data_IF_469266979041
#
_entry.id   IF_469266979041
#
_cell.length_a   1.000
_cell.length_b   1.000
_cell.length_c   1.000
_cell.angle_alpha   90.00
_cell.angle_beta   90.00
_cell.angle_gamma   90.00
#
_symmetry.space_group_name_H-M   'P 1'
#
loop_
_entity.id
_entity.type
_entity.pdbx_description
1 polymer ?
#
# COMPACT_ATOMS: atom_id res chain seq x y z
N UNK A 1 -37.01 -46.45 -10.68
CA UNK A 1 -37.03 -46.13 -9.52
C UNK A 1 -35.82 -46.69 -8.73
N UNK A 2 -35.13 -47.25 -8.55
CA UNK A 2 -34.12 -47.63 -7.47
C UNK A 2 -32.57 -47.48 -8.32
N UNK A 3 -32.69 -47.21 -9.49
CA UNK A 3 -31.36 -46.84 -10.35
C UNK A 3 -31.06 -44.87 -9.77
N UNK A 4 -32.10 -44.22 -10.04
CA UNK A 4 -32.47 -43.08 -9.90
C UNK A 4 -31.63 -42.55 -8.77
N UNK A 5 -32.18 -43.44 -7.73
CA UNK A 5 -31.42 -43.01 -6.13
C UNK A 5 -30.26 -42.91 -5.46
N UNK A 6 -29.46 -44.40 -6.63
CA UNK A 6 -28.55 -44.38 -6.39
C UNK A 6 -27.18 -43.40 -6.91
N UNK A 7 -27.75 -42.51 -8.18
CA UNK A 7 -27.18 -41.71 -8.50
C UNK A 7 -26.93 -40.69 -8.36
N UNK A 8 -28.01 -40.38 -7.41
CA UNK A 8 -28.69 -38.97 -6.41
C UNK A 8 -27.41 -39.03 -5.43
N UNK A 9 -27.10 -40.55 -5.00
CA UNK A 9 -26.36 -40.71 -3.21
C UNK A 9 -25.33 -40.38 -3.54
N UNK A 10 -24.34 -40.93 -5.10
CA UNK A 10 -23.30 -41.11 -5.34
C UNK A 10 -22.70 -39.60 -5.56
N UNK A 11 -23.65 -38.66 -6.35
CA UNK A 11 -23.69 -37.35 -6.76
C UNK A 11 -22.99 -36.21 -4.77
N UNK A 12 -24.05 -37.14 -4.27
CA UNK A 12 -23.98 -35.84 -3.12
C UNK A 12 -22.83 -36.74 -1.89
N UNK A 13 -22.36 -37.94 -2.08
CA UNK A 13 -21.77 -38.10 -1.61
C UNK A 13 -19.96 -37.66 -1.71
N UNK A 14 -19.88 -37.27 -3.49
CA UNK A 14 -18.84 -37.26 -4.06
C UNK A 14 -18.78 -35.71 -4.01
N UNK A 15 -19.59 -34.77 -3.87
CA UNK A 15 -19.80 -33.02 -3.66
C UNK A 15 -19.56 -32.72 -1.99
N UNK A 16 -19.54 -34.03 -1.02
CA UNK A 16 -19.34 -33.59 0.25
C UNK A 16 -18.11 -33.97 0.28
N UNK A 17 -17.26 -35.33 -0.01
CA UNK A 17 -16.24 -35.50 0.55
C UNK A 17 -15.32 -34.54 -0.18
N UNK A 18 -15.52 -33.95 -1.50
CA UNK A 18 -14.35 -32.74 -2.22
C UNK A 18 -14.54 -31.68 -1.47
N UNK A 19 -15.98 -31.25 -1.17
CA UNK A 19 -15.80 -30.51 0.35
C UNK A 19 -14.65 -30.36 1.42
N UNK A 20 -14.88 -31.46 2.34
CA UNK A 20 -14.42 -31.75 3.06
C UNK A 20 -12.81 -32.13 2.93
N UNK A 21 -12.39 -32.66 1.82
CA UNK A 21 -11.06 -32.49 1.45
C UNK A 21 -9.92 -31.32 1.04
N UNK A 22 -10.98 -30.19 0.39
CA UNK A 22 -10.49 -28.81 0.44
C UNK A 22 -10.46 -28.44 1.29
N UNK A 23 -11.25 -28.31 2.55
CA UNK A 23 -11.22 -27.23 3.40
C UNK A 23 -10.14 -28.04 4.65
N UNK A 24 -10.05 -29.37 4.57
CA UNK A 24 -9.06 -29.81 5.34
C UNK A 24 -7.53 -29.61 4.66
N UNK A 25 -7.80 -29.53 3.58
CA UNK A 25 -6.12 -28.75 2.90
C UNK A 25 -5.92 -27.76 3.09
N UNK A 26 -6.74 -27.27 3.23
CA UNK A 26 -6.89 -24.99 3.34
C UNK A 26 -6.39 -25.17 4.88
N UNK A 27 -6.89 -25.44 5.52
CA UNK A 27 -6.13 -25.55 7.11
C UNK A 27 -5.20 -26.35 7.78
N UNK A 28 -4.35 -27.53 6.78
CA UNK A 28 -3.25 -27.60 6.76
C UNK A 28 -2.13 -26.75 6.50
N UNK A 29 -2.55 -25.95 5.07
CA UNK A 29 -1.86 -25.12 4.33
C UNK A 29 -1.45 -23.70 5.21
N UNK A 30 -2.69 -23.26 6.07
CA UNK A 30 -2.76 -21.89 6.67
C UNK A 30 -1.88 -22.69 7.99
N UNK A 31 -2.05 -24.23 8.71
CA UNK A 31 -1.34 -24.18 9.63
C UNK A 31 -0.12 -24.15 9.48
N UNK A 32 0.57 -25.04 8.04
CA UNK A 32 1.90 -24.62 7.70
C UNK A 32 2.66 -23.54 7.63
N UNK A 33 1.94 -22.84 6.82
CA UNK A 33 2.49 -21.18 7.00
C UNK A 33 2.56 -20.05 8.10
N UNK A 34 1.51 -20.73 9.06
CA UNK A 34 1.69 -20.37 10.71
C UNK A 34 2.98 -20.41 11.36
N UNK A 35 3.47 -21.88 11.30
CA UNK A 35 4.46 -22.56 11.63
C UNK A 35 5.71 -22.10 11.04
N UNK A 36 5.64 -21.53 9.40
CA UNK A 36 7.00 -21.04 8.87
C UNK A 36 7.26 -19.75 9.27
N UNK A 37 6.12 -19.00 10.12
CA UNK A 37 6.48 -17.77 10.29
C UNK A 37 6.58 -17.49 11.61
N UNK A 38 6.26 -18.54 12.52
CA UNK A 38 6.77 -17.97 13.71
C UNK A 38 8.38 -19.21 13.65
N UNK A 39 8.84 -20.05 12.73
CA UNK A 39 10.05 -20.16 12.57
C UNK A 39 11.27 -19.38 12.13
N UNK A 40 10.36 -18.23 11.20
CA UNK A 40 11.61 -17.61 10.97
C UNK A 40 11.35 -15.85 11.73
N UNK A 41 10.36 -15.86 12.42
CA UNK A 41 10.28 -14.71 13.43
C UNK A 41 11.53 -15.40 14.34
N UNK A 42 11.37 -15.97 15.11
CA UNK A 42 11.83 -16.34 16.49
C UNK A 42 13.45 -16.48 15.90
N UNK A 43 14.05 -16.73 14.57
CA UNK A 43 15.31 -16.61 14.22
C UNK A 43 15.99 -14.94 14.09
N UNK A 44 14.74 -14.28 14.11
CA UNK A 44 14.98 -13.05 13.46
C UNK A 44 15.61 -11.84 14.66
N UNK A 45 16.69 -11.15 14.12
CA UNK A 45 16.94 -10.48 15.77
C UNK A 45 16.60 -9.00 15.68
N UNK A 46 16.32 -8.51 16.83
CA UNK A 46 15.36 -7.17 16.92
C UNK A 46 15.48 -6.18 15.80
N UNK A 47 16.82 -5.92 15.14
CA UNK A 47 17.21 -5.20 13.80
C UNK A 47 16.39 -5.69 12.76
N UNK A 48 16.76 -6.60 12.49
CA UNK A 48 15.79 -7.51 11.47
C UNK A 48 13.98 -7.46 11.43
N UNK A 49 14.02 -7.54 12.45
CA UNK A 49 12.12 -7.52 12.58
C UNK A 49 11.89 -5.96 12.42
N UNK A 50 12.66 -4.94 13.41
CA UNK A 50 12.37 -3.63 13.02
C UNK A 50 12.72 -3.14 11.62
N UNK A 51 13.09 -3.09 10.58
CA UNK A 51 13.85 -3.37 9.32
C UNK A 51 12.53 -3.87 8.60
N UNK A 52 11.85 -4.99 8.77
CA UNK A 52 10.67 -5.30 8.14
C UNK A 52 9.61 -4.45 8.68
N UNK A 53 9.64 -3.54 9.24
CA UNK A 53 8.47 -2.60 9.83
C UNK A 53 8.93 -1.18 9.23
N UNK A 54 9.52 -1.05 8.27
CA UNK A 54 9.94 0.18 7.54
C UNK A 54 9.70 -0.12 5.83
N UNK A 55 9.12 0.62 5.67
CA UNK A 55 8.62 0.94 4.25
C UNK A 55 9.16 2.59 3.59
N UNK A 56 10.30 2.62 2.45
CA UNK A 56 10.94 3.33 2.16
C UNK A 56 10.23 3.41 0.50
N UNK A 57 10.48 4.99 0.00
CA UNK A 57 9.98 4.95 -1.65
C UNK A 57 11.21 4.86 -1.84
N UNK A 58 10.97 4.34 -3.36
CA UNK A 58 12.18 3.88 -4.50
C UNK A 58 13.15 4.72 -4.57
N UNK A 59 13.32 6.14 -4.73
CA UNK A 59 14.36 7.31 -5.02
C UNK A 59 15.25 7.04 -3.60
N UNK A 60 15.22 6.40 -2.66
CA UNK A 60 16.15 5.65 -1.85
C UNK A 60 17.05 5.08 -2.23
N UNK A 61 16.72 3.99 -3.03
CA UNK A 61 17.50 2.86 -3.92
C UNK A 61 18.25 3.57 -5.39
N UNK A 62 17.30 4.54 -5.89
CA UNK A 62 17.79 5.23 -7.12
C UNK A 62 19.53 5.92 -7.63
N UNK A 63 19.92 5.65 -8.49
CA UNK A 63 21.11 6.82 -8.64
C UNK A 63 20.30 7.67 -9.46
N UNK A 64 20.80 8.97 -9.12
CA UNK A 64 20.46 10.64 -9.55
C UNK A 64 21.54 11.12 -10.42
N UNK A 65 21.42 11.74 -11.60
CA UNK A 65 22.47 12.22 -12.05
C UNK A 65 21.92 13.70 -11.26
N UNK A 66 23.67 13.71 -11.22
CA UNK A 66 24.02 15.34 -9.37
C UNK A 66 23.75 16.64 -10.75
N UNK A 67 23.35 16.87 -11.74
CA UNK A 67 22.90 18.06 -12.19
C UNK A 67 21.41 18.21 -12.15
N UNK A 68 20.79 16.71 -11.92
CA UNK A 68 19.30 16.67 -11.93
C UNK A 68 18.83 16.52 -10.36
N UNK A 69 19.28 17.00 -9.25
CA UNK A 69 19.31 16.28 -8.16
C UNK A 69 18.07 17.62 -7.83
N UNK A 70 17.52 16.99 -6.37
CA UNK A 70 16.63 18.69 -6.01
C UNK A 70 17.32 20.14 -5.62
N UNK A 71 18.15 19.61 -4.94
CA UNK A 71 19.03 20.69 -4.68
C UNK A 71 19.75 21.90 -5.72
N UNK A 72 20.13 20.61 -6.76
CA UNK A 72 20.80 21.29 -8.09
C UNK A 72 19.61 22.20 -8.91
N UNK A 73 18.30 21.78 -9.11
CA UNK A 73 17.31 21.83 -9.61
C UNK A 73 16.61 23.25 -8.90
N UNK A 74 16.81 23.65 -7.52
CA UNK A 74 16.42 24.38 -6.96
C UNK A 74 17.30 25.97 -7.03
N UNK A 75 18.29 25.44 -7.84
CA UNK A 75 19.17 26.57 -7.74
C UNK A 75 19.32 27.19 -8.89
N UNK A 76 17.79 26.95 -9.94
CA UNK A 76 17.91 27.01 -11.23
C UNK A 76 17.16 28.51 -11.71
N UNK A 77 16.99 29.44 -12.30
CA UNK A 77 16.10 30.24 -12.90
C UNK A 77 14.85 29.54 -13.72
N UNK A 78 13.99 30.26 -13.83
CA UNK A 78 12.68 29.27 -14.50
C UNK A 78 13.24 29.41 -15.79
N UNK A 79 13.98 30.17 -16.27
CA UNK A 79 14.00 30.12 -18.22
C UNK A 79 14.90 28.64 -18.11
N UNK A 80 15.77 28.27 -17.45
CA UNK A 80 16.59 27.12 -17.35
C UNK A 80 15.73 25.83 -16.69
N UNK A 81 14.70 26.16 -16.00
CA UNK A 81 13.62 24.82 -15.81
C UNK A 81 12.72 24.92 -16.94
N UNK A 82 12.29 25.67 -17.43
CA UNK A 82 11.83 25.63 -18.74
C UNK A 82 11.97 25.08 -19.97
N UNK A 83 13.69 25.37 -20.12
CA UNK A 83 14.51 24.83 -20.90
C UNK A 83 14.50 23.55 -21.07
N UNK A 84 15.18 22.65 -19.36
CA UNK A 84 15.14 21.91 -19.42
C UNK A 84 13.77 20.90 -19.69
N UNK A 85 13.03 21.45 -19.04
CA UNK A 85 11.20 20.58 -18.86
C UNK A 85 10.96 20.31 -20.77
N UNK A 86 11.26 21.26 -21.51
CA UNK A 86 11.29 21.20 -23.14
C UNK A 86 12.29 20.25 -23.27
N UNK A 87 13.78 20.37 -22.96
CA UNK A 87 14.54 19.48 -23.59
C UNK A 87 14.43 17.76 -23.29
N UNK A 88 13.74 17.73 -22.24
CA UNK A 88 13.32 16.39 -21.73
C UNK A 88 11.84 16.07 -21.85
N UNK A 89 10.72 16.97 -22.95
CA UNK A 89 9.73 16.43 -23.26
C UNK A 89 8.94 15.81 -22.22
N UNK A 90 8.86 17.12 -21.12
CA UNK A 90 7.99 16.76 -20.10
C UNK A 90 7.02 17.78 -19.79
N UNK A 91 6.64 18.70 -20.86
CA UNK A 91 5.84 19.75 -20.62
C UNK A 91 4.15 19.21 -20.74
N UNK A 92 4.00 17.78 -21.09
CA UNK A 92 2.77 17.25 -20.65
C UNK A 92 2.69 16.80 -19.27
N UNK A 93 3.85 16.88 -18.82
CA UNK A 93 3.79 16.37 -17.68
C UNK A 93 3.22 17.31 -16.21
N UNK A 94 2.04 17.08 -15.19
CA UNK A 94 1.17 17.28 -14.42
C UNK A 94 1.97 18.60 -13.91
N UNK A 95 3.03 17.91 -13.00
CA UNK A 95 3.47 18.45 -11.48
C UNK A 95 4.83 19.38 -12.13
N UNK A 96 5.32 19.12 -13.46
CA UNK A 96 6.79 19.73 -14.23
C UNK A 96 6.08 20.87 -14.30
N UNK A 97 4.79 21.24 -15.24
CA UNK A 97 4.21 22.02 -15.79
C UNK A 97 3.70 23.46 -14.77
N UNK A 98 3.77 22.64 -13.65
CA UNK A 98 3.06 23.98 -12.76
C UNK A 98 4.13 24.26 -12.05
N UNK A 99 4.97 23.64 -11.75
CA UNK A 99 6.44 24.51 -11.18
C UNK A 99 7.08 25.80 -12.36
N UNK A 100 6.48 25.44 -13.74
CA UNK A 100 7.32 26.89 -14.62
C UNK A 100 6.06 27.89 -14.37
N UNK A 101 4.41 27.57 -14.31
CA UNK A 101 3.57 28.17 -14.91
C UNK A 101 2.84 29.55 -14.38
N UNK A 102 3.76 29.75 -12.92
CA UNK A 102 2.72 30.66 -11.97
C UNK A 102 3.67 31.63 -12.03
N UNK A 103 3.23 33.07 -12.64
CA UNK A 103 3.75 34.12 -13.15
C UNK A 103 5.43 34.21 -12.49
N UNK A 104 6.28 33.17 -13.44
CA UNK A 104 7.69 33.59 -13.38
C UNK A 104 8.16 33.19 -12.13
N UNK A 105 7.73 32.50 -11.50
CA UNK A 105 8.43 32.17 -10.11
C UNK A 105 8.05 30.86 -9.67
N UNK A 106 8.63 29.27 -9.32
CA UNK A 106 8.09 28.18 -8.47
C UNK A 106 6.74 28.81 -7.69
N UNK A 107 5.99 27.83 -7.60
CA UNK A 107 4.70 28.48 -6.76
C UNK A 107 5.37 27.99 -5.48
N UNK A 108 5.72 27.26 -5.24
CA UNK A 108 6.23 26.84 -3.26
C UNK A 108 7.76 26.47 -3.50
N UNK A 109 8.91 26.98 -2.58
CA UNK A 109 9.79 26.26 -2.62
C UNK A 109 9.57 24.37 -1.92
N UNK A 110 8.49 23.87 -2.33
CA UNK A 110 7.97 22.88 -1.38
C UNK A 110 9.03 21.80 -2.57
N UNK A 111 9.75 21.14 -1.76
CA UNK A 111 10.77 20.01 -2.08
C UNK A 111 10.00 19.11 -2.96
N UNK A 112 8.78 18.98 -2.85
CA UNK A 112 7.83 17.66 -3.37
C UNK A 112 7.55 17.77 -5.37
N UNK A 113 7.49 18.84 -5.55
CA UNK A 113 7.57 19.59 -6.66
C UNK A 113 8.95 18.98 -7.41
N UNK A 114 9.93 19.45 -7.34
CA UNK A 114 11.56 19.52 -7.49
C UNK A 114 11.60 17.94 -7.65
N UNK A 115 11.25 16.91 -6.48
CA UNK A 115 11.53 15.61 -6.37
C UNK A 115 11.13 14.75 -7.84
N UNK A 116 9.30 15.29 -7.85
CA UNK A 116 8.89 15.01 -9.23
C UNK A 116 9.72 15.12 -10.48
N UNK A 117 9.92 16.19 -10.64
CA UNK A 117 11.07 16.98 -11.45
C UNK A 117 11.89 16.18 -11.57
N UNK A 118 12.84 15.97 -10.78
CA UNK A 118 14.21 15.24 -10.57
C UNK A 118 14.11 14.03 -11.12
N UNK A 119 12.73 12.96 -10.45
CA UNK A 119 12.56 11.58 -11.13
C UNK A 119 12.38 11.13 -12.23
N UNK A 120 11.30 12.91 -12.91
CA UNK A 120 10.67 12.58 -14.22
C UNK A 120 12.47 12.65 -15.13
N UNK A 121 12.99 13.96 -14.95
CA UNK A 121 14.23 14.08 -15.49
C UNK A 121 15.18 12.67 -15.34
N UNK A 122 15.46 12.15 -14.42
CA UNK A 122 16.47 10.79 -14.43
C UNK A 122 15.89 9.58 -15.29
N UNK A 123 14.30 9.72 -14.72
CA UNK A 123 13.95 8.01 -15.97
C UNK A 123 13.70 8.24 -17.45
N UNK A 124 13.84 9.81 -17.99
CA UNK A 124 13.87 10.03 -19.48
C UNK A 124 15.37 9.80 -19.45
N UNK A 125 16.50 9.96 -18.64
CA UNK A 125 17.99 9.49 -18.85
C UNK A 125 18.30 8.27 -18.52
N UNK A 126 17.13 7.42 -18.38
CA UNK A 126 17.28 5.77 -17.88
C UNK A 126 17.23 5.65 -16.56
N UNK A 127 16.11 5.26 -16.10
CA UNK A 127 15.77 4.65 -14.66
C UNK A 127 17.27 3.48 -14.34
N UNK A 128 17.82 4.23 -13.35
CA UNK A 128 18.73 2.98 -12.30
C UNK A 128 18.86 2.95 -11.14
N UNK A 129 19.19 1.63 -10.76
CA UNK A 129 19.29 1.57 -9.06
C UNK A 129 20.60 1.36 -8.42
N UNK A 130 20.97 2.17 -7.53
CA UNK A 130 22.14 1.85 -6.99
C UNK A 130 22.49 1.02 -6.10
N UNK A 131 23.47 -0.01 -6.71
CA UNK A 131 24.21 -0.46 -5.76
C UNK A 131 23.88 -0.75 -4.37
N UNK A 132 25.31 0.34 -4.20
CA UNK A 132 25.56 0.59 -2.84
C UNK A 132 24.52 1.15 -1.83
N UNK A 133 23.41 1.96 -2.39
CA UNK A 133 21.81 1.82 -1.97
C UNK A 133 21.03 0.71 -1.63
N UNK A 134 21.17 0.45 -2.55
CA UNK A 134 20.26 -1.42 -2.47
C UNK A 134 21.30 -2.07 -1.09
N UNK A 135 22.23 -2.34 -1.44
CA UNK A 135 23.20 -2.77 -0.34
C UNK A 135 22.76 -2.37 0.85
N UNK A 136 22.88 -0.98 1.18
CA UNK A 136 22.63 -0.30 2.16
C UNK A 136 21.76 -0.62 3.22
N UNK A 137 20.36 -0.27 2.43
CA UNK A 137 19.38 -0.27 2.49
C UNK A 137 18.51 -2.46 2.81
N UNK A 138 18.81 -3.05 2.49
CA UNK A 138 18.28 -4.25 2.56
C UNK A 138 19.82 -4.88 3.60
N UNK A 139 21.06 -4.88 3.64
CA UNK A 139 21.73 -5.19 4.82
C UNK A 139 22.13 -4.45 6.11
N UNK A 140 22.31 -3.05 5.49
CA UNK A 140 22.05 -2.39 7.19
C UNK A 140 20.47 -2.47 7.63
N UNK A 141 20.30 -1.23 7.38
CA UNK A 141 18.74 -1.03 7.32
C UNK A 141 17.69 -1.66 7.42
N UNK A 142 17.79 -3.50 7.27
CA UNK A 142 16.98 -4.85 6.53
C UNK A 142 15.93 -4.30 6.23
N UNK A 143 15.53 -3.16 5.33
CA UNK A 143 14.16 -2.44 5.01
C UNK A 143 13.17 -3.66 4.52
N UNK A 144 11.98 -3.65 4.71
CA UNK A 144 11.02 -5.02 4.42
C UNK A 144 9.87 -4.64 3.18
N UNK A 145 10.12 -3.39 2.50
CA UNK A 145 9.11 -2.48 1.75
C UNK A 145 9.87 -1.76 1.16
N UNK A 146 9.41 -1.76 0.03
CA UNK A 146 9.51 -0.38 -1.38
C UNK A 146 8.09 -0.14 -1.93
N UNK A 147 8.37 1.31 -2.43
CA UNK A 147 6.64 1.39 -2.52
C UNK A 147 7.03 2.88 -3.94
N UNK A 148 6.14 3.24 -4.42
CA UNK A 148 6.29 4.63 -5.42
C UNK A 148 6.50 4.35 -6.47
N UNK A 149 6.14 5.20 -7.87
CA UNK A 149 6.45 4.94 -9.25
C UNK A 149 7.96 4.96 -9.36
N UNK A 150 8.09 4.36 -10.41
CA UNK A 150 9.71 4.65 -11.16
C UNK A 150 10.10 5.88 -11.20
N UNK A 151 9.58 6.58 -12.28
CA UNK A 151 9.65 7.42 -12.80
C UNK A 151 8.92 8.74 -12.38
N UNK A 152 8.79 8.79 -11.09
CA UNK A 152 7.80 10.40 -10.84
C UNK A 152 6.75 10.32 -11.24
N UNK A 153 6.32 11.69 -12.23
CA UNK A 153 5.36 11.91 -12.87
C UNK A 153 5.05 10.95 -14.31
N UNK A 154 6.46 10.09 -14.01
CA UNK A 154 5.97 9.40 -15.72
C UNK A 154 6.10 8.26 -15.76
N UNK A 155 4.76 7.73 -16.44
CA UNK A 155 4.47 6.08 -16.40
C UNK A 155 5.33 4.96 -17.05
N UNK A 156 6.08 4.30 -16.33
CA UNK A 156 7.17 3.26 -16.93
C UNK A 156 6.38 2.64 -17.58
N UNK A 157 7.22 1.81 -18.55
CA UNK A 157 7.26 1.16 -19.45
C UNK A 157 7.32 -0.59 -18.70
N UNK A 158 6.40 -1.74 -18.94
CA UNK A 158 6.14 -2.78 -17.92
C UNK A 158 7.76 -3.69 -17.76
N UNK A 159 9.04 -3.73 -19.15
CA UNK A 159 9.79 -4.48 -18.60
C UNK A 159 11.15 -3.64 -17.92
N UNK A 160 10.53 -2.48 -17.72
CA UNK A 160 11.58 -1.46 -16.69
C UNK A 160 11.19 -2.02 -15.34
N UNK A 161 9.97 -1.77 -15.19
CA UNK A 161 9.32 -2.54 -14.13
C UNK A 161 9.75 -4.02 -13.44
N UNK A 162 9.13 -4.48 -14.28
CA UNK A 162 9.82 -6.61 -14.42
C UNK A 162 11.52 -6.11 -13.57
N UNK A 163 12.25 -5.06 -15.00
CA UNK A 163 13.81 -5.68 -13.95
C UNK A 163 14.26 -4.86 -12.92
N UNK A 164 13.55 -3.57 -12.54
CA UNK A 164 13.43 -2.81 -11.24
C UNK A 164 12.97 -3.76 -10.49
N UNK A 165 11.78 -4.36 -10.45
CA UNK A 165 10.93 -5.06 -9.37
C UNK A 165 11.88 -6.35 -8.99
N UNK A 166 12.47 -6.70 -9.95
CA UNK A 166 13.33 -8.10 -10.20
C UNK A 166 14.78 -7.81 -9.10
N UNK A 167 15.34 -6.65 -9.52
CA UNK A 167 16.72 -6.37 -9.49
C UNK A 167 16.62 -5.91 -7.74
N UNK A 168 15.47 -5.56 -7.38
CA UNK A 168 15.24 -5.10 -5.67
C UNK A 168 14.94 -6.43 -4.93
N UNK A 169 14.54 -7.42 -5.32
CA UNK A 169 13.82 -8.55 -5.02
C UNK A 169 15.68 -9.36 -4.69
N UNK A 170 16.02 -9.22 -5.98
CA UNK A 170 17.66 -10.22 -5.89
C UNK A 170 18.19 -9.42 -4.56
N UNK A 171 18.42 -7.96 -4.24
CA UNK A 171 19.02 -7.78 -3.56
C UNK A 171 18.98 -7.91 -2.24
N UNK A 172 17.31 -7.80 -1.99
CA UNK A 172 16.76 -7.95 -0.78
C UNK A 172 17.17 -9.78 -0.27
N UNK A 173 16.79 -10.29 -0.76
CA UNK A 173 17.18 -11.71 -0.79
C UNK A 173 18.35 -11.90 -0.50
N UNK A 174 19.74 -11.12 -1.22
CA UNK A 174 21.36 -11.25 -1.35
C UNK A 174 21.27 -10.87 0.42
N UNK A 175 20.90 -10.02 0.72
CA UNK A 175 21.24 -9.03 1.83
C UNK A 175 20.65 -9.26 2.95
N UNK A 176 19.20 -9.43 2.88
CA UNK A 176 18.73 -9.45 4.44
C UNK A 176 18.01 -11.17 4.47
N UNK A 177 17.91 -12.06 2.80
CA UNK A 177 17.67 -12.99 3.22
C UNK A 177 15.73 -13.07 3.15
N UNK A 178 15.05 -12.19 2.94
CA UNK A 178 13.94 -12.18 3.18
C UNK A 178 13.27 -11.42 2.46
N UNK A 179 12.07 -11.78 0.82
CA UNK A 179 11.75 -11.01 -0.03
C UNK A 179 11.25 -9.62 0.64
N UNK A 180 11.41 -9.12 -0.38
CA UNK A 180 10.93 -7.55 -0.05
C UNK A 180 9.58 -7.68 -0.97
N UNK A 181 8.59 -6.76 -0.09
CA UNK A 181 7.03 -6.37 -0.71
C UNK A 181 7.31 -5.08 -1.42
N UNK A 182 6.52 -4.99 -2.79
CA UNK A 182 6.63 -3.54 -3.41
C UNK A 182 5.01 -3.61 -2.88
N UNK A 183 4.83 -2.02 -2.60
CA UNK A 183 3.80 -1.30 -2.60
C UNK A 183 3.28 -0.78 -3.79
N UNK A 184 2.25 -0.06 -4.52
CA UNK A 184 1.88 0.64 -5.23
C UNK A 184 0.62 1.12 -5.02
N UNK A 185 0.36 2.63 -5.68
CA UNK A 185 -0.73 3.46 -5.50
C UNK A 185 -1.29 3.89 -6.36
N UNK A 186 -1.91 2.64 -7.09
CA UNK A 186 -3.29 2.32 -8.38
C UNK A 186 -4.56 2.51 -8.02
N UNK A 187 -4.93 3.27 -7.90
CA UNK A 187 -6.69 3.17 -7.59
C UNK A 187 -7.71 3.15 -8.72
N UNK A 188 -7.33 3.36 -9.76
CA UNK A 188 -8.07 3.42 -10.78
C UNK A 188 -7.76 2.70 -12.70
N UNK A 189 -7.68 1.40 -12.51
CA UNK A 189 -6.10 0.79 -13.29
C UNK A 189 -4.76 0.84 -13.06
N UNK A 190 -3.85 0.40 -13.89
CA UNK A 190 -2.27 0.50 -14.08
C UNK A 190 -1.77 1.93 -14.26
N UNK A 191 -2.30 2.99 -12.93
CA UNK A 191 -2.14 3.92 -13.68
C UNK A 191 -0.02 4.53 -13.82
N UNK A 192 -0.09 4.16 -13.34
CA UNK A 192 1.86 3.82 -13.20
C UNK A 192 2.55 2.90 -14.52
N UNK A 193 1.99 2.61 -15.04
CA UNK A 193 2.27 1.85 -16.20
C UNK A 193 2.02 2.20 -17.95
N UNK A 194 3.37 2.63 -18.41
CA UNK A 194 2.49 2.71 -19.78
C UNK A 194 1.82 1.87 -20.77
N UNK A 195 0.64 1.91 -21.35
CA UNK A 195 0.19 1.23 -21.78
C UNK A 195 -0.93 0.49 -21.02
N UNK A 196 -1.26 0.80 -19.79
CA UNK A 196 -1.80 0.59 -18.90
C UNK A 196 -3.06 0.55 -19.08
N UNK A 197 -4.70 -0.50 -18.61
CA UNK A 197 -5.51 0.27 -19.09
C UNK A 197 -5.89 0.92 -17.54
N UNK A 198 -6.49 2.38 -18.16
CA UNK A 198 -7.48 2.81 -17.23
C UNK A 198 -8.54 2.96 -17.03
N UNK A 199 -9.53 2.80 -16.02
CA UNK A 199 -10.69 3.05 -15.62
C UNK A 199 -11.31 4.39 -15.24
N UNK A 200 -12.69 4.28 -14.94
CA UNK A 200 -13.03 5.58 -14.12
C UNK A 200 -12.60 5.66 -12.55
N UNK A 201 -12.80 6.78 -12.24
CA UNK A 201 -12.55 6.81 -10.85
C UNK A 201 -13.52 6.09 -9.74
N UNK A 202 -13.34 5.55 -8.61
CA UNK A 202 -13.83 4.59 -7.80
C UNK A 202 -15.14 4.82 -7.84
N UNK A 203 -15.42 6.50 -7.35
CA UNK A 203 -16.81 6.85 -7.49
C UNK A 203 -17.43 6.92 -8.78
N UNK A 204 -17.09 6.69 -9.99
CA UNK A 204 -17.67 6.52 -11.17
C UNK A 204 -17.59 4.99 -11.05
N UNK A 205 -17.21 4.25 -10.92
CA UNK A 205 -17.18 3.20 -10.88
C UNK A 205 -18.51 2.55 -9.96
N UNK A 206 -18.44 2.77 -8.94
CA UNK A 206 -20.08 2.20 -7.95
C UNK A 206 -21.29 3.32 -8.55
N UNK A 207 -20.96 4.52 -9.29
CA UNK A 207 -22.40 4.71 -9.86
C UNK A 207 -22.66 4.27 -10.93
N UNK A 208 -22.10 3.35 -11.35
CA UNK A 208 -22.73 2.16 -12.05
C UNK A 208 -23.67 1.19 -11.56
N UNK A 209 -23.43 1.22 -10.17
CA UNK A 209 -24.17 0.21 -9.23
C UNK A 209 -24.19 -1.40 -10.11
N UNK A 210 -22.95 -1.96 -10.53
CA UNK A 210 -23.07 -2.48 -11.35
C UNK A 210 -21.42 -3.74 -10.87
N UNK A 211 -21.60 -5.09 -9.26
CA UNK A 211 -20.79 -5.39 -9.16
C UNK A 211 -19.29 -6.06 -9.64
N UNK A 212 -20.71 -6.17 -11.11
CA UNK A 212 -19.37 -7.36 -11.99
C UNK A 212 -19.00 -6.38 -12.86
N UNK A 213 -19.04 -5.38 -12.80
CA UNK A 213 -17.83 -4.65 -13.51
C UNK A 213 -17.39 -3.75 -12.69
N UNK A 214 -17.42 -3.82 -11.52
CA UNK A 214 -16.20 -3.46 -10.58
C UNK A 214 -15.36 -4.63 -10.27
N UNK A 215 -15.38 -6.03 -10.14
CA UNK A 215 -15.12 -7.21 -10.28
C UNK A 215 -14.04 -6.80 -11.47
N UNK A 216 -14.95 -7.29 -12.20
CA UNK A 216 -13.96 -7.39 -13.82
C UNK A 216 -12.88 -5.62 -13.79
N UNK A 217 -13.50 -4.57 -13.42
CA UNK A 217 -12.14 -3.70 -12.98
C UNK A 217 -11.18 -3.98 -12.05
N UNK A 218 -11.23 -4.82 -10.99
CA UNK A 218 -10.44 -5.43 -10.30
C UNK A 218 -9.22 -6.43 -11.00
N UNK A 219 -10.37 -7.75 -11.47
CA UNK A 219 -9.55 -8.47 -12.51
C UNK A 219 -8.10 -8.27 -13.27
N UNK A 220 -8.70 -6.72 -14.28
CA UNK A 220 -7.80 -6.16 -15.34
C UNK A 220 -7.06 -5.92 -14.46
N UNK A 221 -7.16 -4.93 -13.56
CA UNK A 221 -5.92 -4.31 -12.58
C UNK A 221 -5.12 -4.92 -12.12
N UNK A 222 -5.22 -6.05 -11.24
CA UNK A 222 -4.70 -7.07 -10.57
C UNK A 222 -3.47 -7.53 -11.69
N UNK A 223 -4.28 -8.48 -13.13
CA UNK A 223 -3.35 -8.76 -14.12
C UNK A 223 -2.22 -7.93 -14.40
N UNK A 224 -2.53 -6.29 -15.11
CA UNK A 224 -1.42 -5.89 -15.44
C UNK A 224 -0.76 -5.58 -14.49
N UNK A 225 -0.89 -5.06 -12.85
CA UNK A 225 -0.26 -4.89 -11.95
C UNK A 225 1.00 -5.86 -11.98
N UNK A 226 0.76 -7.03 -11.66
CA UNK A 226 1.35 -8.55 -11.63
C UNK A 226 2.03 -8.63 -12.84
N UNK A 227 1.44 -7.92 -14.01
CA UNK A 227 2.61 -7.81 -15.37
C UNK A 227 3.79 -6.97 -14.72
N UNK A 228 4.04 -6.09 -14.41
CA UNK A 228 4.83 -5.12 -13.39
C UNK A 228 5.42 -6.03 -12.55
N UNK A 229 5.71 -6.62 -12.20
CA UNK A 229 6.38 -7.41 -10.97
C UNK A 229 5.33 -7.07 -9.19
N UNK A 230 4.29 -5.86 -9.37
CA UNK A 230 3.93 -5.50 -7.85
C UNK A 230 2.98 -6.31 -7.73
N UNK A 231 3.10 -6.81 -6.37
CA UNK A 231 1.95 -7.74 -5.61
C UNK A 231 1.17 -7.22 -5.00
N UNK A 232 1.07 -6.17 -4.52
CA UNK A 232 0.49 -5.40 -3.05
C UNK A 232 0.24 -4.19 -4.13
N UNK A 233 -1.08 -3.44 -3.93
CA UNK A 233 -1.89 -2.49 -4.22
C UNK A 233 -2.48 -1.71 -3.04
N UNK A 234 -2.10 -0.73 -3.17
CA UNK A 234 -2.58 0.70 -1.78
C UNK A 234 -4.31 0.57 -2.55
N UNK A 235 -5.04 0.00 -2.73
CA UNK A 235 -6.62 -0.41 -2.91
C UNK A 235 -7.09 -1.52 -2.53
N UNK A 236 -8.63 -1.38 -2.51
CA UNK A 236 -9.43 0.07 -2.80
C UNK A 236 -9.57 1.28 -1.52
N UNK A 237 -9.67 2.41 -2.24
CA UNK A 237 -10.51 3.48 -1.03
C UNK A 237 -11.79 2.73 -0.78
N UNK A 238 -11.90 3.07 0.40
CA UNK A 238 -12.83 2.05 0.72
C UNK A 238 -13.89 3.72 1.58
N UNK A 239 -13.32 5.00 1.42
CA UNK A 239 -13.63 5.97 2.24
C UNK A 239 -15.27 6.17 1.68
N UNK A 240 -16.10 6.82 2.46
CA UNK A 240 -17.20 7.69 2.47
C UNK A 240 -17.13 8.66 2.51
N UNK A 241 -17.69 9.33 1.78
CA UNK A 241 -17.54 11.26 1.38
C UNK A 241 -18.94 11.52 1.46
N UNK A 242 -19.11 12.68 2.52
CA UNK A 242 -20.13 13.28 2.63
C UNK A 242 -20.20 14.75 2.77
N UNK A 243 -18.79 15.18 1.83
CA UNK A 243 -18.51 16.68 2.33
C UNK A 243 -17.78 16.95 0.65
N UNK A 244 -18.64 17.42 0.05
CA UNK A 244 -18.30 17.63 -1.87
C UNK A 244 -17.50 18.12 -2.48
N UNK A 245 -17.23 19.38 -1.31
CA UNK A 245 -15.50 19.79 -1.26
C UNK A 245 -14.53 19.47 -0.93
N UNK A 246 -14.17 18.08 -0.39
CA UNK A 246 -13.15 17.52 -0.04
C UNK A 246 -12.28 17.31 -1.40
N UNK A 247 -11.39 17.62 -1.54
CA UNK A 247 -10.51 17.34 -3.20
C UNK A 247 -10.33 15.94 -3.55
N UNK A 248 -10.45 15.12 -2.28
CA UNK A 248 -9.97 13.94 -3.32
C UNK A 248 -11.55 12.62 -3.07
N UNK A 249 -12.26 13.48 -3.17
CA UNK A 249 -14.18 12.66 -3.36
C UNK A 249 -14.26 11.81 -4.71
N UNK A 250 -13.16 12.07 -5.82
CA UNK A 250 -13.34 11.14 -6.62
C UNK A 250 -12.49 9.94 -6.32
N UNK A 251 -11.78 10.08 -5.45
CA UNK A 251 -11.35 8.63 -4.87
C UNK A 251 -11.93 7.71 -3.64
N UNK A 252 -13.24 8.02 -2.92
CA UNK A 252 -14.23 7.64 -2.68
C UNK A 252 -14.86 6.72 -2.80
N UNK A 253 -15.42 6.33 -2.05
CA UNK A 253 -16.64 4.80 -2.67
C UNK A 253 -18.25 6.12 -2.67
N UNK A 254 -18.60 6.98 -2.99
CA UNK A 254 -19.56 7.93 -2.58
C UNK A 254 -19.90 7.94 -1.09
N UNK A 255 -21.20 8.47 -1.25
CA UNK A 255 -21.82 9.02 0.20
C UNK A 255 -22.75 7.48 0.85
N UNK A 256 -23.11 6.47 -0.06
CA UNK A 256 -23.84 5.68 0.16
C UNK A 256 -22.99 4.45 1.29
N UNK A 257 -23.21 4.02 2.29
CA UNK A 257 -22.45 2.66 2.74
C UNK A 257 -22.55 1.28 2.79
N UNK A 258 -23.75 1.00 2.37
CA UNK A 258 -24.02 0.11 1.31
C UNK A 258 -23.70 0.12 -0.08
N UNK A 259 -24.20 0.39 -1.08
CA UNK A 259 -23.41 0.64 -2.37
C UNK A 259 -22.06 0.66 -2.41
N UNK A 260 -21.25 1.24 -1.38
CA UNK A 260 -19.75 1.14 -0.76
C UNK A 260 -18.79 -0.17 -0.69
N UNK A 261 -20.42 -0.82 0.07
CA UNK A 261 -20.19 -2.43 0.40
C UNK A 261 -19.87 -2.98 -0.61
N UNK A 262 -20.90 -3.36 -1.04
CA UNK A 262 -21.48 -4.12 -2.70
C UNK A 262 -20.01 -4.00 -3.08
N UNK A 263 -20.17 -2.86 -3.81
CA UNK A 263 -19.11 -2.44 -4.80
C UNK A 263 -17.63 -2.70 -4.67
N UNK A 264 -17.50 -2.03 -3.57
CA UNK A 264 -15.64 -2.66 -2.95
C UNK A 264 -15.51 -3.91 -2.37
N UNK A 265 -16.57 -4.52 -1.51
CA UNK A 265 -16.16 -6.12 -1.65
C UNK A 265 -15.85 -6.81 -3.24
N UNK A 266 -16.54 -6.13 -4.28
CA UNK A 266 -16.29 -6.55 -5.29
C UNK A 266 -14.76 -6.57 -6.18
N UNK A 267 -14.77 -5.33 -5.99
CA UNK A 267 -13.43 -4.84 -6.32
C UNK A 267 -12.25 -5.00 -5.64
N UNK A 268 -12.53 -5.34 -4.46
CA UNK A 268 -11.61 -6.40 -3.77
C UNK A 268 -11.51 -7.84 -4.24
N UNK A 269 -13.26 -8.61 -4.26
CA UNK A 269 -12.68 -9.83 -4.87
C UNK A 269 -11.84 -9.60 -6.65
N UNK A 270 -12.03 -8.99 -7.27
CA UNK A 270 -11.57 -8.35 -8.53
C UNK A 270 -9.79 -8.23 -8.47
N UNK A 271 -9.55 -7.90 -7.42
CA UNK A 271 -7.76 -7.63 -7.51
C UNK A 271 -7.46 -9.20 -6.92
N UNK A 272 -7.98 -9.35 -5.36
CA UNK A 272 -7.25 -10.42 -4.88
C UNK A 272 -7.72 -11.64 -5.32
N UNK A 273 -8.38 -12.03 -5.68
CA UNK A 273 -8.93 -13.09 -5.64
C UNK A 273 -10.02 -14.09 -4.71
N UNK A 274 -10.34 -15.18 -4.84
CA UNK A 274 -11.51 -15.34 -3.91
C UNK A 274 -10.69 -16.24 -2.39
N UNK A 275 -9.57 -16.55 -2.78
CA UNK A 275 -8.46 -17.08 -1.61
C UNK A 275 -7.89 -16.39 -1.02
N UNK A 276 -7.99 -15.52 0.15
CA UNK A 276 -7.69 -14.52 0.95
C UNK A 276 -5.96 -15.08 1.52
N UNK A 277 -5.39 -16.52 1.76
CA UNK A 277 -4.93 -16.83 1.90
C UNK A 277 -3.91 -17.07 1.20
N UNK A 278 -3.65 -17.26 0.07
CA UNK A 278 -3.06 -17.48 -1.21
C UNK A 278 -3.37 -16.63 -2.85
N UNK A 279 -2.82 -15.69 -2.63
CA UNK A 279 -2.96 -14.90 -3.56
C UNK A 279 -2.36 -15.25 -4.72
N UNK A 280 -2.57 -15.86 -5.80
CA UNK A 280 -2.32 -16.35 -6.97
C UNK A 280 -1.31 -15.70 -8.23
N UNK A 281 -0.87 -15.97 -8.89
CA UNK A 281 0.31 -15.28 -10.04
C UNK A 281 -0.98 -14.06 -10.99
N UNK A 282 -2.19 -14.46 -10.41
CA UNK A 282 -2.96 -13.03 -11.48
C UNK A 282 -3.33 -12.30 -10.61
N UNK A 283 -3.64 -12.49 -9.39
CA UNK A 283 -4.40 -11.41 -8.45
C UNK A 283 -3.05 -10.20 -7.65
N UNK A 284 -3.43 -9.56 -6.53
CA UNK A 284 -2.40 -8.62 -6.11
C UNK A 284 -3.23 -8.61 -4.40
N UNK A 285 -2.23 -8.43 -3.72
CA UNK A 285 -2.86 -7.92 -2.11
C UNK A 285 -3.54 -7.06 -2.30
N UNK A 286 -4.78 -6.75 -1.62
CA UNK A 286 -5.40 -5.17 -1.36
C UNK A 286 -4.77 -4.63 -0.28
N UNK A 287 -4.65 -3.48 -0.10
CA UNK A 287 -4.28 -2.12 1.60
C UNK A 287 -5.67 -1.36 1.29
N UNK A 288 -6.94 -1.95 1.85
CA UNK A 288 -7.81 -0.87 2.11
C UNK A 288 -7.35 0.10 2.41
N UNK A 289 -8.15 1.76 2.28
CA UNK A 289 -7.66 2.79 2.88
C UNK A 289 -8.84 4.05 2.20
N UNK A 290 -8.98 5.10 3.29
CA UNK A 290 -8.09 5.24 4.59
C UNK A 290 -8.66 4.79 5.68
N UNK A 291 -8.75 3.79 6.63
CA UNK A 291 -9.15 3.20 7.59
C UNK A 291 -9.33 4.34 8.65
N UNK A 292 -10.35 4.44 8.99
CA UNK A 292 -11.79 5.18 8.56
C UNK A 292 -11.91 6.45 8.64
N UNK A 293 -12.89 6.94 7.94
CA UNK A 293 -13.94 8.61 8.22
C UNK A 293 -12.96 9.53 7.42
N UNK A 294 -12.13 9.49 6.41
CA UNK A 294 -10.98 10.56 6.14
C UNK A 294 -11.65 11.28 5.08
N UNK A 295 -12.97 10.99 4.20
CA UNK A 295 -13.85 11.60 3.37
C UNK A 295 -14.74 12.54 4.00
N UNK A 296 -14.60 13.04 5.30
CA UNK A 296 -15.82 13.37 6.28
C UNK A 296 -15.22 14.72 7.05
N UNK A 297 -13.81 15.63 6.40
CA UNK A 297 -13.87 16.85 7.23
C UNK A 297 -14.44 17.89 7.29
N UNK A 298 -14.46 18.52 8.98
CA UNK A 298 -15.87 19.48 8.81
C UNK A 298 -15.63 20.65 8.27
N UNK A 299 -14.59 20.86 7.25
CA UNK A 299 -14.30 21.92 6.64
C UNK A 299 -13.98 21.47 5.37
N UNK A 300 -14.24 20.15 4.84
CA UNK A 300 -14.11 20.24 3.50
C UNK A 300 -12.41 20.12 2.60
N UNK A 301 -11.33 20.35 3.73
CA UNK A 301 -10.19 20.86 3.52
C UNK A 301 -9.28 19.34 3.90
N UNK A 302 -8.50 18.99 2.81
CA UNK A 302 -7.74 17.39 3.28
C UNK A 302 -7.27 17.66 4.32
N UNK A 303 -7.04 16.47 4.90
CA UNK A 303 -6.31 16.18 5.97
C UNK A 303 -6.12 16.59 7.77
N UNK A 304 -7.97 17.64 7.53
CA UNK A 304 -7.97 18.49 8.42
C UNK A 304 -9.30 17.34 9.36
N UNK A 305 -9.21 18.11 10.63
CA UNK A 305 -10.37 16.99 11.30
C UNK A 305 -11.11 17.13 11.13
N UNK A 306 -12.32 15.78 11.58
CA UNK A 306 -13.29 15.24 11.33
C UNK A 306 -14.08 15.32 12.74
N UNK A 307 -15.49 15.14 13.05
CA UNK A 307 -16.22 15.16 14.34
C UNK A 307 -17.42 14.55 13.56
N UNK A 308 -17.07 13.31 14.31
CA UNK A 308 -18.79 12.90 13.91
C UNK A 308 -19.06 11.46 15.01
N UNK A 309 -20.43 11.72 15.61
CA UNK A 309 -20.24 10.55 16.49
C UNK A 309 -20.74 9.21 16.14
N UNK A 310 -20.40 8.85 17.62
CA UNK A 310 -20.04 7.08 17.34
C UNK A 310 -20.83 6.32 16.81
N UNK A 311 -22.18 6.31 16.07
CA UNK A 311 -23.33 5.72 15.44
C UNK A 311 -22.71 5.61 14.49
N UNK A 312 -22.39 6.94 13.82
CA UNK A 312 -22.47 7.09 12.35
C UNK A 312 -21.03 6.71 12.41
N UNK A 313 -19.89 6.82 12.94
CA UNK A 313 -18.86 5.96 13.03
C UNK A 313 -18.96 4.48 12.32
N UNK A 314 -19.67 3.90 13.08
CA UNK A 314 -20.02 2.43 13.23
C UNK A 314 -20.75 2.08 11.72
N UNK A 315 -21.75 2.97 11.88
CA UNK A 315 -23.07 2.39 10.69
C UNK A 315 -22.27 2.84 9.21
N UNK A 316 -21.95 4.15 9.36
CA UNK A 316 -21.51 4.66 8.62
C UNK A 316 -20.29 4.75 7.63
N UNK A 317 -19.03 5.22 8.26
CA UNK A 317 -17.89 5.09 7.67
C UNK A 317 -16.90 3.81 7.80
N UNK A 318 -17.15 2.81 9.01
CA UNK A 318 -16.53 1.73 9.75
C UNK A 318 -17.52 0.62 8.65
N UNK A 319 -18.77 0.75 8.21
CA UNK A 319 -19.05 -0.62 7.86
C UNK A 319 -18.69 -0.90 6.42
N UNK A 320 -18.06 -0.48 5.79
CA UNK A 320 -17.61 -0.71 3.92
C UNK A 320 -16.28 -1.35 4.89
N UNK A 321 -15.70 -1.16 5.35
CA UNK A 321 -14.31 -1.88 6.16
C UNK A 321 -14.43 -2.95 6.64
N UNK A 322 -15.66 -2.87 7.26
CA UNK A 322 -15.92 -4.37 8.12
C UNK A 322 -16.09 -5.00 7.35
N UNK A 323 -16.97 -5.29 5.94
CA UNK A 323 -17.44 -5.94 4.88
C UNK A 323 -16.09 -6.69 4.54
N UNK A 324 -15.36 -5.34 4.14
CA UNK A 324 -14.49 -5.46 3.19
C UNK A 324 -13.17 -6.77 4.28
N UNK A 325 -13.18 -6.35 5.19
CA UNK A 325 -12.05 -7.49 6.47
C UNK A 325 -12.83 -8.45 6.43
N UNK A 326 -14.50 -8.53 6.66
CA UNK A 326 -15.22 -9.96 6.68
C UNK A 326 -14.89 -11.03 5.34
N UNK A 327 -14.49 -10.45 4.17
CA UNK A 327 -14.53 -10.59 2.91
C UNK A 327 -13.02 -10.64 2.22
N UNK A 328 -11.81 -10.62 4.03
CA UNK A 328 -10.73 -11.14 3.44
C UNK A 328 -9.29 -9.87 3.16
N UNK A 329 -9.99 -9.15 3.11
CA UNK A 329 -8.69 -8.07 3.19
C UNK A 329 -7.48 -8.17 3.84
N UNK A 330 -6.23 -7.85 3.21
CA UNK A 330 -4.99 -8.33 3.89
C UNK A 330 -4.29 -7.07 4.30
N UNK A 331 -4.69 -6.22 4.12
CA UNK A 331 -3.60 -4.99 4.76
C UNK A 331 -4.52 -3.89 4.74
N UNK A 332 -4.18 -2.84 5.33
CA UNK A 332 -5.22 -1.36 5.29
C UNK A 332 -4.42 -0.28 5.97
N UNK A 333 -4.04 0.87 4.85
CA UNK A 333 -3.64 1.56 5.35
C UNK A 333 -4.47 3.04 6.43
N UNK A 334 -3.94 3.75 6.93
CA UNK A 334 -4.24 4.29 8.34
C UNK A 334 -4.93 5.57 7.75
N UNK A 335 -6.13 6.41 8.55
CA UNK A 335 -6.59 7.33 8.09
C UNK A 335 -5.71 8.52 8.25
N UNK A 336 -5.15 9.75 7.31
CA UNK A 336 -4.15 10.82 7.60
C UNK A 336 -4.95 11.81 8.39
N UNK A 337 -5.87 11.85 8.92
CA UNK A 337 -6.44 12.59 10.02
C UNK A 337 -6.64 13.00 11.14
N UNK A 338 -7.25 14.17 11.85
CA UNK A 338 -7.80 13.77 13.05
C UNK A 338 -8.96 13.46 12.62
N UNK A 339 -9.45 12.03 14.00
CA UNK A 339 -11.14 11.57 14.06
C UNK A 339 -11.50 11.87 15.48
N UNK A 340 -12.20 12.91 15.43
CA UNK A 340 -13.23 12.86 17.51
C UNK A 340 -11.82 12.97 18.45
N UNK A 341 -10.65 14.02 17.74
CA UNK A 341 -9.23 14.73 18.25
C UNK A 341 -8.52 13.73 18.49
N UNK A 342 -8.46 12.74 17.83
CA UNK A 342 -6.85 11.85 17.80
C UNK A 342 -6.83 11.12 16.56
N UNK A 343 -6.06 11.94 15.92
CA UNK A 343 -5.10 11.30 14.79
C UNK A 343 -5.09 9.17 14.60
N UNK A 344 -5.67 9.44 13.48
CA UNK A 344 -5.74 7.78 12.71
C UNK A 344 -4.43 7.28 13.20
N UNK A 345 -3.26 7.14 12.72
CA UNK A 345 -2.11 6.48 13.07
C UNK A 345 -1.90 6.37 14.67
N UNK A 346 -2.33 7.25 15.86
CA UNK A 346 -2.50 7.08 16.96
C UNK A 346 -3.69 6.43 17.67
N UNK A 347 -4.66 6.34 17.21
CA UNK A 347 -6.03 5.54 17.56
C UNK A 347 -5.76 3.87 17.90
N UNK A 348 -5.30 3.79 19.16
CA UNK A 348 -5.12 2.80 19.82
C UNK A 348 -6.81 1.92 19.72
N UNK A 349 -7.49 2.71 19.73
CA UNK A 349 -9.07 2.35 19.64
C UNK A 349 -9.17 1.43 18.16
N UNK A 350 -9.41 2.41 16.97
CA UNK A 350 -9.21 1.90 15.54
C UNK A 350 -8.72 0.79 15.64
N UNK A 351 -7.49 1.04 16.00
CA UNK A 351 -5.95 -0.09 14.97
C UNK A 351 -6.19 -0.99 15.97
N UNK A 352 -5.69 -1.03 17.44
CA UNK A 352 -6.01 -2.28 18.30
C UNK A 352 -7.32 -2.80 18.36
N UNK A 353 -7.89 -2.02 19.34
CA UNK A 353 -9.10 -2.90 19.56
C UNK A 353 -10.05 -3.49 18.60
N UNK A 354 -10.92 -2.49 17.96
CA UNK A 354 -11.30 -2.72 16.96
C UNK A 354 -10.91 -3.73 16.03
N UNK A 355 -9.99 -3.34 15.48
CA UNK A 355 -9.71 -4.48 14.24
C UNK A 355 -9.07 -6.01 14.65
N UNK A 356 -7.78 -5.75 16.00
CA UNK A 356 -7.00 -6.99 16.10
C UNK A 356 -7.36 -7.56 17.62
N UNK A 357 -8.74 -6.68 18.32
CA UNK A 357 -9.04 -7.49 19.35
C UNK A 357 -10.39 -7.78 19.28
N UNK A 358 -11.25 -6.81 19.20
CA UNK A 358 -12.68 -7.46 18.61
C UNK A 358 -13.15 -8.12 17.39
N UNK A 359 -12.21 -8.03 16.26
CA UNK A 359 -12.51 -8.18 14.99
C UNK A 359 -11.78 -9.50 14.93
N UNK A 360 -10.74 -9.89 16.03
CA UNK A 360 -9.57 -11.01 15.39
C UNK A 360 -8.98 -11.23 14.07
N UNK A 361 -8.92 -9.44 13.46
CA UNK A 361 -8.20 -9.52 12.16
C UNK A 361 -6.93 -10.02 11.75
N UNK A 362 -6.25 -10.60 10.98
CA UNK A 362 -5.00 -10.89 11.20
C UNK A 362 -4.18 -10.11 10.01
N UNK A 363 -4.78 -9.50 9.59
CA UNK A 363 -4.05 -8.70 8.57
C UNK A 363 -3.08 -7.27 8.77
N UNK A 364 -2.56 -6.67 7.83
CA UNK A 364 -1.80 -5.76 8.05
C UNK A 364 -1.77 -4.45 8.16
N UNK A 365 -1.71 -3.98 8.83
CA UNK A 365 -2.09 -2.05 9.53
C UNK A 365 -0.17 -1.45 8.89
N UNK A 366 -0.79 -0.73 7.54
CA UNK A 366 0.53 0.25 7.38
C UNK A 366 -0.20 2.06 7.97
N UNK A 367 0.84 2.47 7.60
CA UNK A 367 0.56 3.99 7.83
C UNK A 367 0.33 4.58 6.44
N UNK A 368 -0.34 5.64 6.18
CA UNK A 368 -0.30 6.60 4.90
C UNK A 368 1.05 7.31 4.83
N UNK A 369 1.26 7.99 4.12
CA UNK A 369 2.98 8.81 3.31
C UNK A 369 2.93 9.88 4.75
N UNK A 370 4.50 9.45 5.32
CA UNK A 370 4.93 10.08 6.43
C UNK A 370 4.05 11.07 7.81
N UNK A 371 3.20 10.08 7.87
CA UNK A 371 2.10 10.64 8.97
C UNK A 371 2.43 10.25 10.00
N UNK A 372 3.62 9.37 10.89
CA UNK A 372 3.97 9.48 11.86
C UNK A 372 4.76 10.50 12.22
N UNK A 373 5.45 11.32 11.26
CA UNK A 373 6.14 12.47 11.13
C UNK A 373 5.24 13.61 11.54
N UNK A 374 3.95 13.46 11.08
CA UNK A 374 2.99 14.07 10.90
C UNK A 374 2.57 14.47 12.79
N UNK A 375 2.05 13.61 12.98
CA UNK A 375 1.67 13.49 14.14
C UNK A 375 2.60 14.80 15.31
N UNK A 376 3.72 14.58 14.89
CA UNK A 376 4.87 16.11 15.35
C UNK A 376 4.92 17.31 14.49
N UNK A 377 4.81 17.23 13.52
CA UNK A 377 5.42 18.32 12.65
C UNK A 377 4.14 18.97 12.11
N UNK A 378 2.78 18.46 11.83
CA UNK A 378 1.62 19.01 11.79
C UNK A 378 0.78 19.17 12.71
N UNK A 379 0.05 17.93 13.19
CA UNK A 379 -0.71 17.50 14.17
C UNK A 379 -0.41 18.21 15.84
N UNK A 380 1.10 18.24 15.88
CA UNK A 380 1.89 18.88 17.35
C UNK A 380 0.90 17.82 18.46
N UNK A 381 0.83 16.74 18.39
CA UNK A 381 0.10 15.87 19.25
C UNK A 381 1.19 14.52 19.72
N UNK A 382 2.39 15.00 18.90
CA UNK A 382 3.63 14.24 20.08
C UNK A 382 4.70 15.35 20.40
N UNK A 383 5.48 14.98 21.11
CA UNK A 383 6.35 15.81 21.52
C UNK A 383 7.87 15.91 20.70
N UNK A 384 7.87 15.03 19.88
CA UNK A 384 9.38 14.69 18.78
C UNK A 384 8.90 13.67 18.26
N UNK A 385 9.60 13.24 16.99
CA UNK A 385 9.58 12.40 16.15
C UNK A 385 9.76 10.87 17.11
N UNK A 386 11.03 10.53 17.85
CA UNK A 386 10.70 9.49 18.31
C UNK A 386 9.33 9.45 19.54
N UNK A 387 8.45 9.92 19.98
CA UNK A 387 7.41 10.22 20.69
C UNK A 387 6.29 10.02 19.68
N UNK A 388 6.39 10.63 18.46
CA UNK A 388 5.47 10.05 17.45
C UNK A 388 5.52 8.40 16.72
N UNK A 389 6.91 8.09 16.92
CA UNK A 389 7.02 6.74 16.36
C UNK A 389 6.46 5.63 17.85
N UNK A 390 6.86 5.93 19.00
CA UNK A 390 6.40 5.90 20.35
C UNK A 390 4.43 5.62 20.16
N UNK A 391 3.61 6.42 20.31
CA UNK A 391 2.43 6.47 19.77
C UNK A 391 1.82 5.70 18.96
N UNK A 392 2.34 6.09 17.47
CA UNK A 392 1.73 4.96 16.53
C UNK A 392 1.94 3.45 16.56
N UNK A 393 3.41 3.34 17.34
CA UNK A 393 3.42 1.28 17.31
C UNK A 393 2.55 0.98 18.15
N UNK A 394 2.65 1.69 19.61
CA UNK A 394 1.56 1.42 20.73
C UNK A 394 0.29 0.78 20.55
N UNK A 395 -0.32 2.32 19.30
CA UNK A 395 -1.41 2.20 18.81
C UNK A 395 -2.05 0.90 18.27
N UNK A 396 -0.95 0.28 17.55
CA UNK A 396 -1.24 -0.85 16.66
C UNK A 396 -0.79 -1.11 15.34
N UNK A 397 -0.24 0.24 14.72
CA UNK A 397 0.65 0.22 13.25
C UNK A 397 1.54 -1.23 13.29
N UNK A 398 1.93 -1.56 12.38
CA UNK A 398 2.35 -2.88 11.71
C UNK A 398 3.57 -2.59 11.36
N UNK A 399 3.44 -1.65 9.58
CA UNK A 399 4.39 -1.04 8.77
C UNK A 399 4.33 0.38 8.95
N UNK A 400 5.75 1.04 8.74
CA UNK A 400 5.67 2.53 8.78
C UNK A 400 6.13 3.25 7.46
N UNK A 401 5.27 3.37 6.94
CA UNK A 401 5.66 4.43 5.62
C UNK A 401 6.47 5.68 5.88
N UNK A 402 7.63 5.52 5.62
CA UNK A 402 8.35 6.65 5.93
C UNK A 402 9.28 6.59 5.00
N UNK A 403 8.53 7.70 3.55
CA UNK A 403 9.07 7.35 2.32
C UNK A 403 11.08 7.80 2.46
N UNK A 404 11.31 8.54 3.58
CA UNK A 404 13.25 8.99 2.90
C UNK A 404 14.01 8.97 3.97
N UNK A 405 13.41 8.44 4.85
CA UNK A 405 13.92 8.43 6.63
C UNK A 405 14.38 7.00 7.04
N UNK A 406 15.32 6.52 6.76
CA UNK A 406 16.07 5.68 7.20
C UNK A 406 16.39 5.28 8.76
N UNK A 407 16.45 6.13 9.83
CA UNK A 407 16.34 6.50 10.99
C UNK A 407 15.20 6.14 11.77
N UNK A 408 14.27 5.68 11.51
CA UNK A 408 13.07 5.71 12.29
C UNK A 408 13.32 3.98 12.50
N UNK A 409 13.84 3.38 12.40
CA UNK A 409 14.04 1.91 12.32
C UNK A 409 15.39 2.07 13.91
N UNK A 410 16.22 2.82 13.76
CA UNK A 410 17.49 3.30 15.00
C UNK A 410 16.57 3.79 16.01
N UNK A 411 15.70 4.32 15.85
CA UNK A 411 14.71 5.38 16.77
C UNK A 411 14.06 4.04 17.21
N UNK A 412 13.30 3.24 16.53
CA UNK A 412 12.30 2.40 17.29
C UNK A 412 12.93 1.31 18.24
N UNK A 413 14.38 0.51 17.75
CA UNK A 413 15.21 -0.21 18.20
C UNK A 413 15.52 0.45 19.94
N UNK A 414 15.70 1.92 19.94
CA UNK A 414 15.79 2.57 21.21
C UNK A 414 14.28 2.46 22.33
N UNK A 415 13.40 3.03 21.68
CA UNK A 415 11.98 2.73 22.40
C UNK A 415 11.54 1.56 22.84
N UNK A 416 12.61 0.14 21.70
CA UNK A 416 12.38 -1.33 22.64
C UNK A 416 13.12 -1.18 23.91
N UNK A 417 14.54 -1.07 23.46
CA UNK A 417 15.69 -1.04 24.21
C UNK A 417 15.22 -0.01 25.89
N UNK A 418 14.32 0.81 25.76
CA UNK A 418 14.31 1.75 26.82
C UNK A 418 13.02 1.28 27.49
N UNK A 419 12.13 0.11 27.02
CA UNK A 419 10.91 -0.30 27.66
C UNK A 419 9.70 0.34 27.21
N UNK A 420 9.70 1.20 26.32
CA UNK A 420 9.04 2.50 25.92
C UNK A 420 7.53 1.42 25.03
N UNK A 421 8.34 0.24 24.15
CA UNK A 421 7.64 -0.43 23.43
C UNK A 421 7.69 -1.84 23.53
N UNK A 422 6.77 -2.57 23.60
CA UNK A 422 7.19 -3.91 24.04
C UNK A 422 7.65 -4.58 22.89
N UNK A 423 8.49 -6.36 23.17
CA UNK A 423 9.08 -6.89 22.30
C UNK A 423 7.92 -7.18 21.50
N UNK A 424 6.94 -8.03 21.87
CA UNK A 424 5.78 -8.53 21.74
C UNK A 424 4.85 -7.79 20.86
N UNK A 425 5.27 -6.31 20.91
CA UNK A 425 4.17 -5.54 19.81
C UNK A 425 4.99 -5.67 18.69
N UNK A 426 6.69 -5.81 18.61
CA UNK A 426 7.51 -5.78 17.34
C UNK A 426 6.87 -7.14 16.77
N UNK A 427 6.76 -8.47 17.56
CA UNK A 427 6.39 -9.82 17.21
C UNK A 427 5.55 -9.64 16.86
N UNK A 428 4.56 -9.23 17.20
CA UNK A 428 3.09 -9.06 16.28
C UNK A 428 3.42 -8.23 14.96
N UNK A 429 4.02 -7.18 14.93
CA UNK A 429 4.13 -6.42 13.43
C UNK A 429 4.46 -6.98 12.38
N UNK A 430 5.82 -7.81 12.70
CA UNK A 430 6.53 -8.48 11.88
C UNK A 430 5.66 -9.93 11.37
N UNK A 431 5.13 -10.49 12.32
CA UNK A 431 4.32 -11.31 12.32
C UNK A 431 3.41 -11.32 11.21
N UNK A 432 2.37 -10.17 11.15
CA UNK A 432 1.65 -9.91 10.19
C UNK A 432 2.63 -9.35 8.91
N UNK A 433 3.05 -8.73 9.23
CA UNK A 433 4.07 -8.19 7.68
C UNK A 433 4.70 -10.00 7.38
N UNK A 434 5.07 -10.65 7.76
CA UNK A 434 5.46 -11.86 7.11
C UNK A 434 4.34 -12.97 6.43
N UNK A 435 3.02 -12.46 7.57
CA UNK A 435 1.88 -13.50 6.84
C UNK A 435 1.24 -12.92 5.59
N UNK A 436 1.28 -11.38 5.27
CA UNK A 436 1.32 -10.35 3.99
C UNK A 436 2.17 -11.26 3.15
N UNK A 437 3.59 -11.24 3.08
CA UNK A 437 4.71 -11.84 2.14
C UNK A 437 4.65 -13.39 2.09
N UNK A 438 4.35 -14.34 2.71
CA UNK A 438 3.58 -15.32 2.31
C UNK A 438 2.35 -15.68 1.64
N UNK A 439 0.67 -15.01 2.00
CA UNK A 439 -0.21 -14.84 1.23
C UNK A 439 0.07 -14.39 -0.15
N UNK A 440 1.30 -13.21 -0.34
CA UNK A 440 1.59 -13.25 -1.56
C UNK A 440 2.73 -13.50 -2.19
N UNK A 441 2.87 -15.04 -1.93
CA UNK A 441 3.55 -15.88 -2.64
C UNK A 441 5.18 -15.54 -2.63
N UNK A 442 5.45 -14.87 -2.17
CA UNK A 442 7.06 -14.04 -2.12
C UNK A 442 7.88 -14.89 -1.79
N UNK A 443 8.05 -15.78 -0.95
CA UNK A 443 9.10 -16.53 -0.38
C UNK A 443 9.55 -18.34 -1.50
N UNK A 444 8.10 -18.56 -1.95
CA UNK A 444 8.47 -19.61 -2.99
C UNK A 444 8.29 -19.09 -4.08
N UNK A 445 8.02 -18.09 -4.39
CA UNK A 445 8.39 -17.53 -6.02
C UNK A 445 8.54 -15.91 -5.78
N UNK A 446 9.16 -15.70 -5.79
CA UNK A 446 10.14 -14.11 -5.19
C UNK A 446 9.88 -13.12 -6.62
N UNK A 447 10.17 -13.75 -7.67
CA UNK A 447 10.62 -13.30 -8.77
C UNK A 447 9.24 -12.80 -10.09
N UNK A 448 9.38 -11.86 -11.01
CA UNK A 448 8.26 -11.65 -11.12
C UNK A 448 8.46 -12.07 -13.31
N UNK A 449 8.05 -12.11 -14.27
CA UNK A 449 8.20 -12.65 -15.49
C UNK A 449 7.08 -12.17 -16.15
N UNK A 450 6.98 -11.20 -17.40
CA UNK A 450 6.16 -10.14 -17.87
C UNK A 450 5.55 -10.97 -19.05
N UNK A 451 6.29 -11.90 -19.60
CA UNK A 451 5.99 -12.72 -20.71
C UNK A 451 4.67 -13.73 -20.18
N UNK A 452 4.44 -13.93 -18.97
CA UNK A 452 3.19 -14.48 -18.32
C UNK A 452 1.64 -14.01 -18.59
N UNK A 453 2.35 -12.34 -18.86
CA UNK A 453 0.84 -11.55 -19.02
C UNK A 453 0.24 -10.85 -20.17
N UNK A 454 0.68 -11.78 -21.70
CA UNK A 454 0.20 -11.46 -22.87
C UNK A 454 -0.88 -10.66 -23.56
N UNK A 455 -1.64 -10.74 -23.02
CA UNK A 455 -2.89 -9.57 -22.25
C UNK A 455 -2.70 -7.97 -21.71
N UNK A 456 -1.63 -7.68 -21.39
CA UNK A 456 -1.15 -6.36 -21.04
C UNK A 456 -1.87 -5.36 -21.76
N UNK A 457 -2.25 -4.07 -21.41
CA UNK A 457 -2.49 -3.22 -22.75
C UNK A 457 -3.92 -3.76 -23.39
#
# INVERSE_FOLDING_TARGET
>A
MLKKLTTIIILTSCVAISGTASVKSDKNRIKDREQKIEKQLSSMSLEQKIGQMVQLEVNMITQFDQRYTVTALQKLSVKELSDIISKFDLTNEYDATLMVVSNGKPKSSNDYQYQCLSQAINYKLGFKLDKTKLQNVFQTYRVGSILNMLGGTCASEVDVWNKATNTIQEAALKYSGIPMVYGLDQLHGTTYTAKGTLFPHQIGMVATFNPELAKRMGEISAYETRACGVRWLFSPSMDICRKPSWPRLYESMGEDPYAASVMGEAYLKGLQGDDPNNIDEYHVGTCLKHYFGYGVPDNGIDRTPANVNEQDLREKLFTPFLKAFQNGAIATMTNSSILNGMNGVANKKFLQQWLKDDLEWDGLIVTDWGDIENLYIRDHIAASQKDAIRMAINAGVDMMMVPSQLNYGETLKQLVEDGCVAQERIDDAVRRILRLKYRLNLFDNPYSNDNKYPLFG
#
